data_IF_200008529566
#
_entry.id   IF_200008529566
#
_cell.length_a   1.000
_cell.length_b   1.000
_cell.length_c   1.000
_cell.angle_alpha   90.00
_cell.angle_beta   90.00
_cell.angle_gamma   90.00
#
_symmetry.space_group_name_H-M   'P 1'
#
loop_
_entity.id
_entity.type
_entity.pdbx_description
1 polymer ?
#
# COMPACT_ATOMS: atom_id res chain seq x y z
N UNK A 1 68.55 -0.28 -27.58
CA UNK A 1 67.59 -1.43 -28.38
C UNK A 1 66.63 -2.01 -27.32
N UNK A 2 65.08 -1.32 -27.74
CA UNK A 2 64.20 -1.39 -26.90
C UNK A 2 63.89 -2.42 -26.82
N UNK A 3 62.86 -3.12 -25.58
CA UNK A 3 62.05 -4.41 -25.62
C UNK A 3 60.51 -3.33 -25.11
N UNK A 4 59.97 -2.93 -25.28
CA UNK A 4 58.51 -2.60 -24.67
C UNK A 4 57.99 -3.88 -25.09
N UNK A 5 57.45 -4.53 -23.74
CA UNK A 5 56.30 -5.69 -23.71
C UNK A 5 54.79 -4.66 -24.19
N UNK A 6 54.13 -5.05 -24.80
CA UNK A 6 52.65 -4.51 -25.36
C UNK A 6 52.07 -5.47 -24.59
N UNK A 7 51.52 -4.66 -23.42
CA UNK A 7 50.21 -4.56 -22.57
C UNK A 7 49.00 -4.82 -24.10
N UNK A 8 48.80 -5.86 -24.01
CA UNK A 8 47.38 -6.17 -24.61
C UNK A 8 46.33 -5.35 -24.39
N UNK A 9 45.47 -4.41 -25.15
CA UNK A 9 44.32 -3.95 -24.78
C UNK A 9 43.15 -4.81 -24.65
N UNK A 10 42.80 -5.43 -23.37
CA UNK A 10 41.47 -5.59 -22.84
C UNK A 10 40.57 -4.92 -23.71
N UNK A 11 39.61 -5.29 -24.56
CA UNK A 11 38.38 -4.05 -24.98
C UNK A 11 37.76 -4.14 -24.16
N UNK A 12 37.20 -2.63 -23.83
CA UNK A 12 36.09 -2.15 -22.84
C UNK A 12 35.15 -3.13 -22.87
N UNK A 13 34.58 -3.37 -21.86
CA UNK A 13 33.12 -4.07 -21.55
C UNK A 13 32.18 -3.20 -22.00
N UNK A 14 31.52 -3.18 -23.35
CA UNK A 14 30.17 -2.47 -23.08
C UNK A 14 29.74 -1.81 -22.18
N UNK A 15 29.72 -0.59 -22.16
CA UNK A 15 29.26 0.35 -21.14
C UNK A 15 27.50 0.04 -21.37
N UNK A 16 26.93 -0.63 -20.12
CA UNK A 16 25.50 -0.49 -20.77
C UNK A 16 24.96 0.86 -20.49
N UNK A 17 23.99 1.19 -21.38
CA UNK A 17 23.48 2.81 -21.13
C UNK A 17 22.64 3.06 -20.65
N UNK A 18 22.66 3.51 -19.11
CA UNK A 18 21.42 3.69 -18.60
C UNK A 18 20.60 4.44 -18.92
N UNK A 19 19.23 4.29 -19.13
CA UNK A 19 18.19 4.99 -19.52
C UNK A 19 17.02 5.61 -18.20
N UNK A 20 17.26 6.82 -18.22
CA UNK A 20 16.05 6.87 -17.32
C UNK A 20 14.59 7.59 -17.74
N UNK A 21 13.46 7.58 -16.88
CA UNK A 21 12.22 7.92 -17.57
C UNK A 21 12.18 9.37 -18.13
N UNK A 22 11.22 8.99 -19.32
CA UNK A 22 10.49 10.02 -19.97
C UNK A 22 10.19 11.41 -19.57
N UNK A 23 10.97 12.79 -20.10
CA UNK A 23 10.02 14.04 -19.49
C UNK A 23 8.91 14.23 -20.56
N UNK A 24 7.80 14.67 -20.64
CA UNK A 24 6.67 15.21 -21.23
C UNK A 24 5.88 16.64 -20.49
N UNK A 25 6.12 17.45 -21.73
CA UNK A 25 5.26 18.58 -21.69
C UNK A 25 4.08 18.80 -22.51
N UNK A 26 3.14 19.65 -22.78
CA UNK A 26 2.11 20.02 -23.86
C UNK A 26 2.29 20.27 -24.61
N UNK A 27 4.19 20.61 -25.05
CA UNK A 27 4.49 21.63 -26.02
C UNK A 27 5.36 19.98 -26.82
N UNK A 28 5.58 19.22 -26.09
CA UNK A 28 6.69 18.25 -26.91
C UNK A 28 5.09 16.71 -27.13
N UNK A 29 4.10 17.18 -26.87
CA UNK A 29 2.94 16.20 -26.91
C UNK A 29 2.71 14.81 -25.70
N UNK A 30 1.68 14.73 -25.87
CA UNK A 30 1.19 13.68 -24.61
C UNK A 30 0.68 12.36 -25.36
N UNK A 31 0.61 12.15 -26.27
CA UNK A 31 0.45 10.12 -26.91
C UNK A 31 0.99 9.59 -26.03
N UNK A 32 0.44 8.39 -25.38
CA UNK A 32 1.24 7.30 -25.21
C UNK A 32 2.61 6.92 -25.59
N UNK A 33 3.56 7.11 -25.09
CA UNK A 33 4.87 6.20 -25.12
C UNK A 33 5.08 5.32 -23.87
N UNK A 34 5.56 3.99 -24.57
CA UNK A 34 5.74 3.35 -22.83
C UNK A 34 7.34 2.93 -23.22
N UNK A 35 8.03 3.19 -22.04
CA UNK A 35 9.11 2.34 -21.90
C UNK A 35 9.36 1.25 -20.43
N UNK A 36 10.14 -0.05 -20.60
CA UNK A 36 10.30 -0.90 -19.94
C UNK A 36 11.75 -0.79 -19.37
N UNK A 37 12.04 -0.45 -18.07
CA UNK A 37 13.37 -0.32 -17.12
C UNK A 37 13.30 -1.22 -16.46
N UNK A 38 14.22 -1.97 -16.93
CA UNK A 38 15.00 -2.74 -16.26
C UNK A 38 15.55 -2.84 -15.07
N UNK A 39 15.63 -3.41 -13.91
CA UNK A 39 16.86 -3.20 -12.45
C UNK A 39 17.44 -4.24 -12.02
N UNK A 40 18.35 -4.89 -11.33
CA UNK A 40 18.38 -6.05 -10.82
C UNK A 40 19.28 -5.44 -10.01
N UNK A 41 20.05 -6.27 -9.34
CA UNK A 41 20.42 -6.42 -7.84
C UNK A 41 22.15 -6.05 -8.00
N UNK A 42 22.41 -6.10 -9.22
CA UNK A 42 23.80 -5.96 -9.91
C UNK A 42 23.82 -4.46 -10.34
N UNK A 43 22.70 -3.70 -10.73
CA UNK A 43 22.48 -2.69 -11.62
C UNK A 43 21.55 -1.92 -10.48
N UNK A 44 21.15 -1.44 -9.14
CA UNK A 44 19.85 -1.01 -8.57
C UNK A 44 19.48 0.17 -9.62
N UNK A 45 20.83 1.42 -9.54
CA UNK A 45 20.64 2.15 -10.12
C UNK A 45 20.41 2.74 -11.73
N UNK A 46 20.50 1.84 -12.15
CA UNK A 46 20.66 2.00 -14.10
C UNK A 46 19.48 0.97 -14.53
N UNK A 47 18.60 1.90 -15.17
CA UNK A 47 17.38 1.42 -15.61
C UNK A 47 18.33 0.85 -17.23
N UNK A 48 17.48 -0.62 -17.03
CA UNK A 48 18.58 -1.39 -18.43
C UNK A 48 17.00 -1.23 -19.79
N UNK A 49 16.92 -0.37 -20.59
CA UNK A 49 15.60 -0.16 -21.76
C UNK A 49 15.59 -1.65 -22.07
N UNK A 50 14.35 -2.33 -22.04
CA UNK A 50 14.02 -3.45 -22.82
C UNK A 50 12.98 -3.64 -23.59
N UNK A 51 13.51 -3.24 -24.87
CA UNK A 51 13.20 -2.93 -26.63
C UNK A 51 12.55 -5.17 -26.93
N UNK A 52 11.73 -4.22 -27.48
CA UNK A 52 10.50 -5.63 -28.36
C UNK A 52 11.22 -6.49 -28.91
N UNK A 53 12.32 -6.40 -29.14
CA UNK A 53 13.01 -7.82 -29.88
C UNK A 53 14.49 -8.30 -29.04
N UNK A 54 14.62 -9.05 -28.77
CA UNK A 54 15.64 -10.04 -28.78
C UNK A 54 16.96 -9.83 -27.49
N UNK A 55 16.58 -7.92 -26.90
CA UNK A 55 17.63 -7.69 -26.09
C UNK A 55 17.20 -8.48 -24.40
N UNK A 56 16.55 -8.99 -24.48
CA UNK A 56 16.10 -9.63 -22.70
C UNK A 56 17.13 -10.50 -21.76
N UNK A 57 17.78 -11.38 -23.41
CA UNK A 57 19.02 -12.35 -22.89
C UNK A 57 20.03 -11.71 -22.63
N UNK A 58 19.98 -10.41 -23.44
CA UNK A 58 21.11 -9.22 -23.36
C UNK A 58 20.99 -8.27 -22.24
N UNK A 59 20.21 -8.04 -21.53
CA UNK A 59 20.28 -7.92 -20.11
C UNK A 59 19.81 -8.35 -19.15
N UNK A 60 20.52 -7.96 -18.07
CA UNK A 60 20.54 -8.49 -16.54
C UNK A 60 19.85 -9.90 -16.17
N UNK A 61 18.42 -9.74 -16.80
CA UNK A 61 17.11 -10.29 -16.34
C UNK A 61 17.64 -12.14 -15.97
N UNK A 62 16.81 -12.55 -15.03
CA UNK A 62 17.26 -13.39 -14.44
C UNK A 62 15.69 -14.22 -14.40
N UNK A 63 15.10 -15.58 -15.54
CA UNK A 63 13.89 -15.65 -15.50
C UNK A 63 13.55 -17.09 -14.25
N UNK A 64 14.49 -17.41 -13.35
CA UNK A 64 14.21 -17.97 -12.35
C UNK A 64 13.58 -17.39 -11.38
N UNK A 65 13.88 -15.61 -11.14
CA UNK A 65 13.07 -14.83 -9.99
C UNK A 65 11.94 -14.63 -10.22
N UNK A 66 11.11 -14.06 -9.23
CA UNK A 66 10.24 -13.31 -9.66
C UNK A 66 10.19 -12.14 -10.51
N UNK A 67 9.31 -11.56 -10.73
CA UNK A 67 9.14 -10.20 -12.10
C UNK A 67 7.89 -9.42 -11.11
N UNK A 68 8.83 -8.03 -10.93
CA UNK A 68 7.84 -7.19 -10.21
C UNK A 68 7.51 -5.94 -11.15
N UNK A 69 6.56 -5.95 -11.59
CA UNK A 69 6.41 -4.56 -12.13
C UNK A 69 5.94 -3.55 -11.55
N UNK A 70 6.16 -1.93 -11.95
CA UNK A 70 6.18 -0.87 -11.23
C UNK A 70 5.47 0.11 -12.22
N UNK A 71 4.02 0.21 -12.07
CA UNK A 71 3.32 1.25 -12.98
C UNK A 71 2.95 2.07 -11.89
N UNK A 72 3.61 3.76 -12.61
CA UNK A 72 3.11 4.85 -11.72
C UNK A 72 1.62 5.17 -12.56
N UNK A 73 1.09 6.61 -11.85
CA UNK A 73 -0.13 7.00 -11.93
C UNK A 73 -0.55 8.36 -13.18
N UNK A 74 -1.19 9.03 -12.79
CA UNK A 74 -1.11 10.49 -13.64
C UNK A 74 0.10 11.22 -13.29
N UNK A 75 0.36 12.11 -14.55
CA UNK A 75 1.61 12.79 -14.35
C UNK A 75 1.10 14.23 -14.48
N UNK A 76 0.52 15.02 -13.86
CA UNK A 76 -0.11 16.29 -14.54
C UNK A 76 1.28 16.87 -15.21
N UNK A 77 2.43 17.44 -14.81
CA UNK A 77 3.53 17.99 -15.21
C UNK A 77 4.41 17.25 -16.06
N UNK A 78 4.27 15.78 -16.21
CA UNK A 78 5.07 15.11 -17.18
C UNK A 78 6.61 14.74 -16.89
N UNK A 79 6.43 15.09 -15.46
CA UNK A 79 7.94 14.23 -14.78
C UNK A 79 7.94 13.01 -14.23
N UNK A 80 9.48 12.60 -14.13
CA UNK A 80 9.41 11.32 -13.37
C UNK A 80 8.58 11.22 -11.91
N UNK A 81 8.45 9.97 -11.48
CA UNK A 81 7.23 10.46 -10.43
C UNK A 81 8.95 10.17 -9.07
N UNK A 82 8.77 11.18 -8.17
CA UNK A 82 9.90 11.43 -7.23
C UNK A 82 9.89 10.03 -6.53
N UNK A 83 9.38 9.77 -6.30
CA UNK A 83 9.29 8.10 -5.08
C UNK A 83 9.90 6.56 -6.18
N UNK A 84 9.88 6.73 -7.23
CA UNK A 84 10.04 4.97 -8.42
C UNK A 84 11.41 5.08 -7.92
N UNK A 85 12.65 5.67 -7.66
CA UNK A 85 13.71 5.18 -7.81
C UNK A 85 14.20 4.88 -6.39
N UNK A 86 13.65 5.30 -5.13
CA UNK A 86 13.56 5.04 -3.99
C UNK A 86 12.76 3.46 -3.62
N UNK A 87 11.57 3.37 -4.48
CA UNK A 87 10.67 2.37 -4.59
C UNK A 87 11.34 1.23 -5.38
N UNK A 88 12.17 1.32 -6.09
CA UNK A 88 13.38 0.44 -7.04
C UNK A 88 14.14 -0.33 -6.58
N UNK A 89 14.93 0.53 -5.62
CA UNK A 89 15.81 0.27 -4.43
C UNK A 89 15.28 -0.79 -3.36
N UNK A 90 14.26 -0.14 -2.91
CA UNK A 90 13.54 -0.74 -1.60
C UNK A 90 13.05 -2.15 -2.14
N UNK A 91 12.94 -2.42 -3.39
CA UNK A 91 12.10 -3.76 -3.89
C UNK A 91 13.09 -4.54 -3.96
N UNK A 92 14.33 -4.19 -4.68
CA UNK A 92 15.62 -4.69 -4.97
C UNK A 92 16.04 -5.74 -4.00
N UNK A 93 16.45 -4.53 -2.64
CA UNK A 93 16.84 -4.60 -1.69
C UNK A 93 15.91 -5.90 -0.39
N UNK A 94 14.97 -5.78 -0.81
CA UNK A 94 14.19 -6.83 0.60
C UNK A 94 13.78 -8.10 -0.62
N UNK A 95 14.01 -8.15 -1.86
CA UNK A 95 13.70 -10.06 -2.60
C UNK A 95 14.42 -9.19 -3.69
N UNK A 96 15.41 -10.78 -4.03
CA UNK A 96 16.37 -10.80 -5.22
C UNK A 96 14.93 -11.18 -6.45
N UNK A 97 15.09 -9.97 -6.99
CA UNK A 97 14.03 -10.09 -7.94
C UNK A 97 14.43 -8.92 -9.49
N UNK A 98 13.41 -9.23 -10.66
CA UNK A 98 13.82 -8.11 -11.79
C UNK A 98 12.54 -7.78 -11.65
N UNK A 99 13.02 -6.18 -11.37
CA UNK A 99 12.36 -4.89 -11.04
C UNK A 99 12.42 -4.15 -12.69
N UNK A 100 11.08 -4.42 -12.86
CA UNK A 100 10.81 -3.50 -14.26
C UNK A 100 9.66 -2.31 -13.78
N UNK A 101 10.41 -0.98 -14.40
CA UNK A 101 9.51 0.26 -14.27
C UNK A 101 9.01 0.45 -15.55
N UNK A 102 7.25 0.59 -15.24
CA UNK A 102 6.68 0.55 -16.80
C UNK A 102 7.17 2.54 -16.99
N UNK A 103 6.98 2.74 -17.84
CA UNK A 103 7.49 4.29 -17.85
C UNK A 103 6.26 4.42 -19.10
N UNK A 104 5.00 5.29 -18.43
CA UNK A 104 3.90 5.85 -19.56
C UNK A 104 3.96 7.62 -19.45
N UNK A 105 5.09 8.18 -18.89
CA UNK A 105 5.17 9.47 -18.54
C UNK A 105 4.02 10.51 -19.64
N UNK A 106 4.78 10.19 -21.21
CA UNK A 106 3.81 10.97 -22.02
C UNK A 106 2.11 10.67 -22.24
N UNK A 107 2.19 9.49 -21.70
CA UNK A 107 0.25 9.28 -21.71
C UNK A 107 -0.31 9.39 -20.72
N UNK A 108 0.45 9.56 -19.56
CA UNK A 108 -0.14 10.44 -17.88
C UNK A 108 -0.36 11.09 -18.25
N UNK A 109 0.33 12.44 -18.85
CA UNK A 109 0.98 13.84 -19.15
C UNK A 109 -0.78 14.80 -19.63
N UNK A 110 -1.08 16.29 -18.57
CA UNK A 110 -1.83 16.92 -18.99
C UNK A 110 -3.16 16.43 -18.80
N UNK A 111 -4.30 16.62 -19.36
CA UNK A 111 -5.88 16.56 -18.55
C UNK A 111 -5.99 14.84 -17.80
N UNK A 112 -6.66 14.88 -17.05
CA UNK A 112 -6.68 13.43 -16.16
C UNK A 112 -7.73 12.13 -17.62
N UNK A 113 -8.44 12.74 -17.56
CA UNK A 113 -9.75 11.65 -18.72
C UNK A 113 -8.76 11.27 -20.08
N UNK A 114 -8.02 12.28 -20.54
CA UNK A 114 -7.18 11.76 -21.49
C UNK A 114 -6.00 10.84 -21.23
N UNK A 115 -5.38 10.78 -20.09
CA UNK A 115 -4.80 9.71 -19.29
C UNK A 115 -5.63 8.41 -19.16
N UNK A 116 -7.05 8.59 -18.69
CA UNK A 116 -7.77 7.33 -18.80
C UNK A 116 -7.63 6.50 -20.14
N UNK A 117 -8.01 7.40 -20.95
CA UNK A 117 -8.54 6.92 -22.43
C UNK A 117 -7.06 5.96 -22.07
N UNK A 118 -6.10 6.45 -22.18
CA UNK A 118 -4.71 5.23 -22.39
C UNK A 118 -4.31 3.82 -21.64
N UNK A 119 -5.64 3.82 -20.77
CA UNK A 119 -5.08 2.69 -20.15
C UNK A 119 -5.16 1.66 -20.34
N UNK A 120 -6.26 0.98 -21.11
CA UNK A 120 -6.63 -0.34 -22.25
C UNK A 120 -5.51 -0.24 -22.79
N UNK A 121 -5.17 0.89 -23.86
CA UNK A 121 -3.84 0.70 -24.41
C UNK A 121 -2.68 0.40 -23.97
N UNK A 122 -2.21 1.10 -23.00
CA UNK A 122 -0.85 1.09 -21.79
C UNK A 122 -1.23 -0.94 -21.31
N UNK A 123 -2.23 -0.95 -20.74
CA UNK A 123 -2.61 -2.48 -20.70
C UNK A 123 -2.38 -3.58 -21.27
N UNK A 124 -2.61 -3.35 -22.63
CA UNK A 124 -2.04 -4.07 -24.39
C UNK A 124 -0.29 -4.11 -24.32
N UNK A 125 0.05 -2.89 -24.23
CA UNK A 125 1.65 -2.71 -24.73
C UNK A 125 2.41 -3.32 -23.11
N UNK A 126 1.93 -3.42 -22.06
CA UNK A 126 2.45 -4.08 -20.85
C UNK A 126 2.14 -5.85 -21.06
N UNK A 127 0.80 -6.38 -21.59
CA UNK A 127 0.67 -7.61 -22.09
C UNK A 127 1.18 -8.35 -23.00
N UNK A 128 1.66 -7.31 -23.96
CA UNK A 128 2.84 -8.11 -25.14
C UNK A 128 4.32 -7.73 -24.36
N UNK A 129 4.30 -6.92 -23.57
CA UNK A 129 5.83 -6.83 -22.99
C UNK A 129 5.43 -8.75 -22.22
N UNK A 130 4.97 -8.84 -21.21
CA UNK A 130 4.67 -10.08 -20.40
C UNK A 130 4.61 -11.53 -21.30
N UNK A 131 4.28 -11.09 -22.53
CA UNK A 131 3.81 -12.24 -23.31
C UNK A 131 4.96 -13.04 -24.00
N UNK A 132 6.24 -12.01 -24.13
CA UNK A 132 7.20 -12.22 -24.43
C UNK A 132 8.35 -12.50 -23.21
N UNK A 133 8.05 -12.50 -21.59
CA UNK A 133 9.02 -13.21 -21.05
C UNK A 133 7.94 -14.55 -20.67
N UNK A 134 6.92 -14.32 -20.63
CA UNK A 134 6.28 -15.69 -20.30
C UNK A 134 6.10 -17.28 -21.58
N UNK A 135 6.54 -16.65 -22.90
CA UNK A 135 6.52 -17.72 -23.88
C UNK A 135 7.71 -16.99 -24.54
N UNK A 136 8.81 -17.82 -24.45
CA UNK A 136 10.36 -17.63 -25.50
C UNK A 136 9.31 -18.14 -26.85
N UNK A 137 9.68 -16.75 -27.28
CA UNK A 137 9.15 -16.70 -29.49
C UNK A 137 9.68 -18.41 -29.60
N UNK A 138 9.01 -18.72 -30.24
CA UNK A 138 9.25 -20.35 -30.51
C UNK A 138 10.04 -21.48 -31.27
N UNK A 139 11.20 -20.70 -30.94
CA UNK A 139 12.80 -21.05 -31.96
C UNK A 139 13.71 -21.38 -30.86
N UNK A 140 13.85 -20.80 -29.76
CA UNK A 140 15.22 -20.92 -28.75
C UNK A 140 14.88 -20.59 -27.36
N UNK A 141 14.63 -21.72 -26.66
CA UNK A 141 14.05 -21.86 -25.09
C UNK A 141 12.89 -20.99 -24.44
N UNK A 142 12.15 -21.70 -23.63
CA UNK A 142 11.36 -20.22 -23.21
C UNK A 142 12.26 -19.74 -21.50
N UNK A 143 12.17 -18.76 -21.96
CA UNK A 143 12.75 -18.13 -20.59
C UNK A 143 12.10 -18.76 -19.05
N UNK A 144 10.74 -19.33 -18.95
CA UNK A 144 10.38 -19.81 -18.60
C UNK A 144 9.69 -19.45 -17.55
N UNK A 145 9.59 -18.01 -17.43
CA UNK A 145 9.12 -17.33 -16.26
C UNK A 145 7.73 -17.84 -16.13
N UNK A 146 7.03 -18.14 -15.06
CA UNK A 146 5.99 -18.53 -14.35
C UNK A 146 4.72 -17.02 -14.33
N UNK A 147 3.27 -17.37 -15.14
CA UNK A 147 2.46 -16.33 -15.13
C UNK A 147 2.12 -16.65 -12.89
N UNK A 148 2.45 -16.94 -12.53
CA UNK A 148 2.42 -17.09 -11.14
C UNK A 148 3.87 -16.69 -10.43
N UNK A 149 4.66 -16.02 -10.73
CA UNK A 149 6.01 -15.64 -10.36
C UNK A 149 5.77 -14.11 -10.85
N UNK A 150 4.85 -13.17 -11.09
CA UNK A 150 4.57 -12.08 -11.94
C UNK A 150 3.81 -11.41 -10.43
N UNK A 151 4.72 -9.96 -10.38
CA UNK A 151 3.87 -9.45 -9.34
C UNK A 151 3.77 -8.26 -10.00
N UNK A 152 2.51 -7.35 -10.17
CA UNK A 152 2.49 -6.22 -10.37
C UNK A 152 1.80 -5.20 -9.12
N UNK A 153 2.85 -4.04 -9.17
CA UNK A 153 2.65 -3.22 -8.51
C UNK A 153 1.94 -1.42 -9.35
N UNK A 154 0.53 -1.07 -9.05
CA UNK A 154 -0.15 0.05 -9.54
C UNK A 154 -0.31 0.69 -8.57
N UNK A 155 0.40 2.11 -9.17
CA UNK A 155 0.00 3.38 -8.29
C UNK A 155 -1.29 4.04 -9.10
N UNK A 156 -2.22 4.72 -8.06
CA UNK A 156 -3.42 5.60 -8.43
C UNK A 156 -3.73 4.79 -10.19
N UNK A 157 -3.64 5.32 -10.97
CA UNK A 157 -4.21 5.15 -12.50
C UNK A 157 -3.49 3.68 -12.91
N UNK A 158 -2.29 3.65 -12.34
CA UNK A 158 -1.21 2.57 -12.74
C UNK A 158 -1.76 1.15 -12.18
N UNK A 159 -2.66 1.03 -10.80
CA UNK A 159 -3.43 0.03 -10.09
C UNK A 159 -4.76 -0.77 -11.05
N UNK A 160 -5.50 0.56 -11.73
CA UNK A 160 -6.20 -0.02 -12.89
C UNK A 160 -5.72 -0.69 -14.32
N UNK A 161 -4.62 0.32 -14.73
CA UNK A 161 -3.78 -1.17 -15.71
C UNK A 161 -3.52 -2.05 -15.39
N UNK A 162 -2.66 -2.26 -13.95
CA UNK A 162 -2.69 -3.64 -13.48
C UNK A 162 -3.46 -4.40 -13.75
N UNK A 163 -4.97 -4.26 -13.30
CA UNK A 163 -6.14 -4.83 -13.24
C UNK A 163 -6.47 -5.42 -14.82
N UNK A 164 -6.63 -4.63 -16.05
CA UNK A 164 -6.67 -4.24 -16.72
C UNK A 164 -5.30 -6.13 -17.55
N UNK A 165 -4.53 -5.75 -17.21
CA UNK A 165 -3.18 -6.50 -17.18
C UNK A 165 -3.78 -7.78 -17.14
N UNK A 166 -4.01 -7.94 -15.31
CA UNK A 166 -4.81 -8.97 -15.10
C UNK A 166 -5.50 -9.58 -15.66
N UNK A 167 -6.52 -8.88 -16.16
CA UNK A 167 -7.95 -9.38 -17.19
C UNK A 167 -7.19 -10.10 -18.10
N UNK A 168 -6.57 -9.42 -19.17
CA UNK A 168 -6.18 -10.19 -20.69
C UNK A 168 -5.60 -11.07 -20.36
N UNK A 169 -4.47 -11.53 -19.07
CA UNK A 169 -4.37 -12.84 -18.22
C UNK A 169 -5.20 -14.05 -18.03
N UNK A 170 -6.66 -13.43 -18.09
CA UNK A 170 -7.88 -14.03 -17.07
C UNK A 170 -7.46 -14.45 -15.74
N UNK A 171 -7.06 -13.58 -15.04
CA UNK A 171 -6.68 -13.81 -13.85
C UNK A 171 -5.28 -14.62 -13.00
N UNK A 172 -5.06 -14.99 -13.87
CA UNK A 172 -3.76 -16.12 -13.60
C UNK A 172 -2.03 -15.96 -13.41
N UNK A 173 -2.16 -14.26 -12.97
CA UNK A 173 -0.78 -13.61 -12.97
C UNK A 173 -0.80 -13.76 -11.04
N UNK A 174 0.10 -13.91 -10.55
CA UNK A 174 0.51 -14.34 -9.39
C UNK A 174 -0.22 -13.41 -8.57
N UNK A 175 0.32 -12.27 -8.42
CA UNK A 175 -0.15 -11.12 -7.56
C UNK A 175 -0.20 -9.60 -8.10
N UNK A 176 -1.22 -8.59 -7.90
CA UNK A 176 -1.79 -7.30 -8.11
C UNK A 176 -1.63 -6.79 -6.71
N UNK A 177 -0.71 -5.52 -6.56
CA UNK A 177 -1.18 -4.72 -5.34
C UNK A 177 -1.36 -2.95 -5.73
N UNK A 178 -2.53 -2.79 -5.34
CA UNK A 178 -3.07 -1.52 -5.71
C UNK A 178 -2.45 -0.02 -4.80
N UNK A 179 -1.71 0.21 -5.03
CA UNK A 179 -1.46 1.30 -3.97
C UNK A 179 -2.28 3.05 -4.48
N UNK A 180 -3.10 3.15 -3.58
CA UNK A 180 -4.47 3.85 -3.64
C UNK A 180 -5.33 4.25 -5.02
N UNK A 181 -5.51 3.08 -5.36
CA UNK A 181 -6.23 2.78 -7.33
C UNK A 181 -6.66 3.75 -7.00
N UNK A 182 -6.94 4.62 -7.98
CA UNK A 182 -7.48 5.89 -8.51
C UNK A 182 -9.55 6.12 -8.19
N UNK A 183 -9.83 6.84 -7.64
CA UNK A 183 -11.53 6.86 -7.85
C UNK A 183 -11.89 7.77 -9.08
N UNK A 184 -11.92 8.65 -9.37
CA UNK A 184 -12.67 9.54 -10.82
C UNK A 184 -12.36 7.85 -11.65
N UNK A 185 -13.77 8.22 -12.40
CA UNK A 185 -13.71 7.16 -13.34
C UNK A 185 -14.05 5.97 -13.07
N UNK A 186 -13.44 5.31 -11.78
CA UNK A 186 -13.52 4.00 -11.67
C UNK A 186 -14.34 3.89 -10.48
N UNK A 187 -14.77 4.54 -9.65
CA UNK A 187 -15.71 4.02 -8.74
C UNK A 187 -16.92 3.62 -9.03
N UNK A 188 -17.35 3.81 -10.15
CA UNK A 188 -18.78 3.06 -10.96
C UNK A 188 -18.34 2.49 -12.24
N UNK A 189 -17.23 2.21 -12.00
CA UNK A 189 -16.61 1.29 -13.63
C UNK A 189 -17.34 -0.27 -13.21
N UNK A 190 -17.30 -1.14 -14.34
CA UNK A 190 -17.52 -2.48 -14.64
C UNK A 190 -16.20 -3.37 -13.80
N UNK A 191 -16.81 -4.62 -13.46
CA UNK A 191 -15.28 -5.06 -12.97
C UNK A 191 -14.19 -4.90 -14.03
N UNK A 192 -14.36 -5.55 -15.25
CA UNK A 192 -13.68 -5.45 -16.48
C UNK A 192 -12.59 -4.37 -17.19
N UNK A 193 -13.39 -3.10 -16.30
CA UNK A 193 -12.96 -1.80 -16.71
C UNK A 193 -12.02 -1.31 -15.20
N UNK A 194 -12.05 -1.83 -14.11
CA UNK A 194 -11.04 -1.55 -13.07
C UNK A 194 -10.15 -2.88 -12.75
N UNK A 195 -9.53 -2.54 -11.58
CA UNK A 195 -8.85 -3.33 -10.56
C UNK A 195 -10.17 -3.76 -9.85
N UNK A 196 -10.02 -5.76 -10.15
CA UNK A 196 -11.03 -6.56 -8.99
C UNK A 196 -9.97 -7.85 -8.51
N UNK A 197 -10.56 -8.32 -7.44
CA UNK A 197 -10.09 -9.58 -6.91
C UNK A 197 -9.70 -10.70 -8.29
N UNK A 198 -10.16 -10.99 -8.72
CA UNK A 198 -10.72 -11.58 -10.10
C UNK A 198 -9.43 -11.40 -11.07
N UNK A 199 -8.70 -10.42 -11.07
CA UNK A 199 -7.53 -10.04 -11.79
C UNK A 199 -6.43 -10.93 -11.67
N UNK A 200 -5.88 -11.28 -11.02
CA UNK A 200 -4.59 -12.06 -10.33
C UNK A 200 -4.86 -13.29 -9.45
N UNK A 201 -4.37 -14.27 -9.25
CA UNK A 201 -4.47 -14.93 -8.07
C UNK A 201 -4.45 -14.52 -6.71
N UNK A 202 -3.74 -13.33 -6.55
CA UNK A 202 -4.12 -12.83 -5.27
C UNK A 202 -4.08 -10.84 -5.63
N UNK A 203 -4.94 -9.99 -5.77
CA UNK A 203 -5.18 -8.81 -5.36
C UNK A 203 -5.65 -8.64 -4.31
N UNK A 204 -4.32 -7.38 -4.07
CA UNK A 204 -4.41 -6.72 -2.23
C UNK A 204 -4.69 -4.74 -2.86
N UNK A 205 -5.39 -3.76 -2.07
CA UNK A 205 -5.22 -2.87 -2.43
C UNK A 205 -5.15 -1.75 -1.18
N UNK A 206 -4.38 -0.94 -0.95
CA UNK A 206 -4.14 -0.05 -0.06
C UNK A 206 -5.05 1.72 -0.22
N UNK A 207 -5.64 1.94 0.70
CA UNK A 207 -6.44 2.88 0.61
C UNK A 207 -5.84 3.97 1.35
N UNK A 208 -5.67 4.86 0.97
CA UNK A 208 -5.34 5.77 1.58
C UNK A 208 -5.89 7.92 1.45
N UNK A 209 -6.78 7.84 0.53
CA UNK A 209 -7.35 8.71 -0.17
C UNK A 209 -9.00 8.46 -0.78
N UNK A 210 -9.49 7.91 0.07
CA UNK A 210 -11.11 7.19 -0.74
C UNK A 210 -11.97 8.47 -0.92
N UNK A 211 -11.77 9.44 0.13
CA UNK A 211 -12.63 10.72 -0.03
C UNK A 211 -12.76 11.65 -1.01
N UNK A 212 -11.41 11.56 -1.91
CA UNK A 212 -10.52 12.80 -2.68
C UNK A 212 -10.47 11.58 -4.29
N UNK A 213 -8.87 11.31 -3.85
CA UNK A 213 -8.61 10.98 -5.10
C UNK A 213 -8.22 9.31 -5.52
N UNK A 214 -8.51 8.80 -4.25
CA UNK A 214 -8.61 6.95 -4.12
C UNK A 214 -10.06 6.64 -4.32
N UNK A 215 -10.28 5.38 -4.65
CA UNK A 215 -12.28 4.45 -4.84
C UNK A 215 -12.30 4.55 -3.84
N UNK A 216 -13.29 4.76 -3.69
CA UNK A 216 -13.90 4.05 -2.83
C UNK A 216 -14.83 3.06 -2.18
N UNK A 217 -14.30 2.16 -3.36
CA UNK A 217 -14.83 0.71 -2.93
C UNK A 217 -14.18 -0.42 -2.68
N UNK A 218 -13.81 -1.14 -2.53
CA UNK A 218 -13.08 -2.90 -2.22
C UNK A 218 -12.83 -2.89 -3.80
N UNK A 219 -11.64 -3.25 -4.07
CA UNK A 219 -11.12 -3.85 -4.86
C UNK A 219 -10.14 -5.09 -5.40
N UNK A 220 -9.63 -5.27 -4.10
CA UNK A 220 -9.41 -6.62 -3.78
C UNK A 220 -9.38 -8.14 -3.29
N UNK A 221 -9.13 -8.67 -3.10
CA UNK A 221 -9.04 -9.83 -2.38
C UNK A 221 -9.01 -9.84 -0.66
N UNK A 222 -8.08 -8.53 -0.73
CA UNK A 222 -7.73 -7.74 1.09
C UNK A 222 -7.54 -6.38 0.94
N UNK A 223 -7.75 -5.75 1.27
CA UNK A 223 -8.41 -4.18 1.21
C UNK A 223 -8.21 -3.12 2.44
N UNK A 224 -7.03 -3.03 2.38
CA UNK A 224 -6.26 -2.13 4.04
C UNK A 224 -6.90 -0.77 3.66
N UNK A 225 -7.74 -0.59 4.89
CA UNK A 225 -8.40 1.06 4.75
C UNK A 225 -7.20 1.90 5.56
N UNK A 226 -6.17 1.93 5.72
CA UNK A 226 -5.16 2.69 6.49
C UNK A 226 -6.00 3.68 6.90
N UNK A 227 -5.77 4.10 8.43
CA UNK A 227 -6.27 4.96 9.26
C UNK A 227 -7.64 5.25 8.46
N UNK A 228 -8.47 4.25 8.25
CA UNK A 228 -9.83 4.38 7.59
C UNK A 228 -9.82 4.86 6.42
N UNK A 229 -8.92 4.98 5.54
CA UNK A 229 -8.80 5.14 4.50
C UNK A 229 -9.35 6.54 3.60
N UNK A 230 -8.93 7.52 4.02
CA UNK A 230 -9.38 8.74 4.15
C UNK A 230 -7.92 10.24 5.22
N UNK A 231 -8.45 10.46 6.02
CA UNK A 231 -6.89 11.76 6.05
C UNK A 231 -5.99 10.66 7.15
N UNK A 232 -5.21 11.18 6.58
CA UNK A 232 -3.58 10.53 6.78
C UNK A 232 -2.85 11.03 7.91
N UNK A 233 -2.43 10.46 8.81
CA UNK A 233 -1.59 11.04 10.19
C UNK A 233 -0.58 12.07 9.58
N UNK A 234 0.03 13.48 9.64
CA UNK A 234 0.81 14.24 8.83
C UNK A 234 0.52 14.71 7.50
N UNK A 235 -0.51 14.39 7.25
CA UNK A 235 -0.99 15.35 5.99
C UNK A 235 -1.91 16.52 6.28
N UNK A 236 -1.43 17.50 5.26
CA UNK A 236 -2.19 18.63 5.60
C UNK A 236 -4.38 18.48 5.19
N UNK A 237 -4.82 18.92 6.01
CA UNK A 237 -6.13 18.62 6.61
C UNK A 237 -7.18 20.17 5.92
N UNK A 238 -5.72 21.17 5.17
CA UNK A 238 -6.56 22.26 4.79
C UNK A 238 -6.23 22.89 3.53
N UNK A 239 -7.50 23.01 2.84
CA UNK A 239 -7.46 23.16 1.05
C UNK A 239 -6.50 24.67 1.02
N UNK A 240 -5.91 25.41 1.96
CA UNK A 240 -5.38 26.19 2.03
C UNK A 240 -3.57 25.38 1.65
N UNK A 241 -3.00 24.65 1.81
CA UNK A 241 -2.02 23.70 1.61
C UNK A 241 -1.34 23.06 -0.26
N UNK A 242 -2.82 23.48 -0.85
CA UNK A 242 -2.97 23.78 -2.32
C UNK A 242 -2.53 22.11 -2.76
N UNK A 243 -1.97 21.98 -3.86
CA UNK A 243 -1.12 20.53 -4.12
C UNK A 243 -1.17 19.61 -3.40
N UNK A 244 -0.16 19.63 -2.13
CA UNK A 244 -0.23 19.07 -1.06
C UNK A 244 -1.36 18.89 -0.02
N UNK A 245 -2.53 18.99 0.01
CA UNK A 245 -3.83 19.05 0.64
C UNK A 245 -4.04 17.47 -0.41
N UNK A 246 -4.47 17.70 -1.38
CA UNK A 246 -4.68 16.95 -2.52
C UNK A 246 -3.57 15.46 -3.01
N UNK A 247 -2.67 15.39 -2.79
CA UNK A 247 -1.52 13.86 -3.23
C UNK A 247 -1.22 13.79 -1.57
N UNK A 248 -1.04 14.35 -0.70
CA UNK A 248 -0.14 13.62 0.52
C UNK A 248 -1.25 12.26 0.90
N UNK A 249 -1.98 12.73 1.09
CA UNK A 249 -3.04 11.30 1.61
C UNK A 249 -3.07 9.64 0.28
N UNK A 250 -2.96 10.54 -0.44
CA UNK A 250 -2.88 9.34 -2.12
C UNK A 250 -1.47 9.17 -2.17
N UNK A 251 -0.28 9.49 -1.57
CA UNK A 251 1.21 9.24 -1.77
C UNK A 251 1.29 8.12 -0.44
N UNK A 252 0.34 8.57 0.88
CA UNK A 252 0.47 7.42 1.92
C UNK A 252 0.83 6.23 1.44
N UNK A 253 0.18 5.30 0.42
CA UNK A 253 0.05 4.01 0.09
C UNK A 253 1.31 3.73 -0.45
N UNK A 254 2.27 4.41 -1.04
CA UNK A 254 3.23 4.22 -1.71
C UNK A 254 4.77 4.43 -0.75
N UNK A 255 4.09 5.38 0.20
CA UNK A 255 5.02 5.57 1.28
C UNK A 255 5.23 4.38 2.24
N UNK A 256 3.96 4.28 2.75
CA UNK A 256 3.36 2.65 3.74
C UNK A 256 4.33 1.31 3.16
N UNK A 257 4.18 1.41 1.75
CA UNK A 257 4.83 -0.23 1.15
C UNK A 257 6.02 0.59 0.65
N UNK A 258 6.88 1.49 0.69
CA UNK A 258 8.37 1.46 0.77
C UNK A 258 8.57 0.73 2.19
N UNK A 259 8.05 2.00 2.93
CA UNK A 259 8.46 1.71 4.31
C UNK A 259 8.78 0.33 5.21
N UNK A 260 7.55 -0.79 4.59
CA UNK A 260 7.48 -2.19 5.41
C UNK A 260 8.27 -2.69 4.13
N UNK A 261 8.81 -2.46 2.89
CA UNK A 261 10.40 -3.08 2.37
C UNK A 261 11.74 -2.62 3.24
N UNK A 262 11.60 -1.62 3.65
CA UNK A 262 13.27 -0.83 4.59
C UNK A 262 12.74 -0.85 5.89
N UNK A 263 11.74 -1.68 6.65
CA UNK A 263 11.74 -1.84 7.98
C UNK A 263 10.91 -2.72 8.37
N UNK A 264 11.01 -3.77 9.82
CA UNK A 264 10.64 -4.30 10.48
C UNK A 264 8.60 -4.33 10.85
N UNK A 265 8.46 -3.10 10.71
CA UNK A 265 7.10 -3.02 11.09
C UNK A 265 6.06 -3.23 10.54
N UNK A 266 5.08 -4.29 11.47
CA UNK A 266 4.25 -5.04 11.08
C UNK A 266 3.06 -4.71 10.43
N UNK A 267 2.78 -3.35 10.53
CA UNK A 267 1.71 -2.71 10.01
C UNK A 267 0.32 -3.88 9.51
N UNK A 268 -0.05 -4.12 11.09
CA UNK A 268 -1.10 -5.50 11.05
C UNK A 268 -2.30 -4.77 10.88
N UNK A 269 -3.37 -5.47 10.03
CA UNK A 269 -4.65 -5.06 10.07
C UNK A 269 -5.85 -5.91 10.40
N UNK A 270 -6.69 -5.55 10.70
CA UNK A 270 -7.87 -6.42 11.26
C UNK A 270 -9.15 -6.12 10.54
N UNK A 271 -9.67 -7.70 10.34
CA UNK A 271 -10.79 -7.59 9.63
C UNK A 271 -11.93 -7.15 10.42
N UNK A 272 -12.66 -5.89 9.74
CA UNK A 272 -13.97 -5.34 10.27
C UNK A 272 -14.88 -5.04 9.55
N UNK A 273 -16.17 -5.05 9.60
CA UNK A 273 -17.17 -3.99 9.12
C UNK A 273 -17.24 -3.16 8.62
N UNK A 274 -16.27 -2.31 9.52
CA UNK A 274 -16.04 -0.67 9.41
C UNK A 274 -14.96 0.00 10.05
N UNK A 275 -14.42 1.08 10.02
CA UNK A 275 -13.28 1.81 10.71
C UNK A 275 -14.23 2.11 12.01
N UNK A 276 -15.09 2.66 12.07
CA UNK A 276 -15.89 2.87 13.40
C UNK A 276 -16.20 1.83 14.01
N UNK A 277 -16.18 0.79 13.61
CA UNK A 277 -16.25 -1.04 14.43
C UNK A 277 -15.24 -1.27 15.51
N UNK A 278 -13.75 -0.98 14.12
CA UNK A 278 -12.95 -1.30 14.34
C UNK A 278 -12.44 -0.24 15.61
N UNK A 279 -12.49 1.02 15.32
CA UNK A 279 -12.55 2.12 16.54
C UNK A 279 -12.90 1.82 18.01
N UNK A 280 -14.35 1.16 18.21
CA UNK A 280 -14.93 0.82 19.22
C UNK A 280 -14.51 -0.46 19.49
N UNK A 281 -13.80 -1.07 19.05
CA UNK A 281 -13.11 -2.09 19.92
C UNK A 281 -14.03 -3.53 19.28
N UNK A 282 -14.76 -3.80 18.80
CA UNK A 282 -15.52 -5.11 18.11
C UNK A 282 -14.61 -5.63 16.86
N UNK A 283 -13.74 -6.01 16.52
CA UNK A 283 -13.28 -6.62 15.71
C UNK A 283 -11.48 -6.58 16.26
N UNK A 284 -11.18 -7.77 17.24
CA UNK A 284 -9.92 -8.02 17.68
C UNK A 284 -9.07 -8.53 17.52
N UNK A 285 -9.71 -9.89 16.70
CA UNK A 285 -9.04 -10.70 16.02
C UNK A 285 -8.89 -11.00 14.71
N UNK A 286 -8.25 -11.82 14.53
CA UNK A 286 -8.11 -12.20 12.83
C UNK A 286 -8.46 -13.38 12.27
N UNK A 287 -9.09 -14.33 13.04
CA UNK A 287 -9.04 -16.06 13.00
C UNK A 287 -10.19 -15.96 11.48
N UNK A 288 -11.18 -15.04 11.79
CA UNK A 288 -11.84 -15.17 10.32
C UNK A 288 -11.22 -13.75 9.67
N UNK A 289 -11.20 -13.93 8.50
CA UNK A 289 -11.15 -15.13 7.55
C UNK A 289 -9.49 -15.76 7.45
N UNK A 290 -8.81 -15.49 8.82
CA UNK A 290 -7.21 -15.54 7.94
C UNK A 290 -6.32 -16.87 8.69
N UNK A 291 -7.25 -17.73 9.80
CA UNK A 291 -7.15 -18.56 10.14
C UNK A 291 -5.80 -18.80 11.40
N UNK A 292 -4.79 -17.78 10.50
CA UNK A 292 -3.17 -18.26 11.47
C UNK A 292 -2.91 -16.98 11.96
N UNK A 293 -2.95 -15.88 10.84
CA UNK A 293 -2.15 -14.48 11.77
C UNK A 293 -3.03 -13.60 10.78
N UNK A 294 -3.05 -12.41 11.75
CA UNK A 294 -3.57 -10.99 11.10
C UNK A 294 -2.25 -10.22 9.86
N UNK A 295 -3.76 -10.11 8.66
CA UNK A 295 -3.42 -9.36 7.50
C UNK A 295 -2.09 -8.34 7.78
N UNK A 296 -0.97 -8.02 7.03
CA UNK A 296 0.32 -7.17 7.07
C UNK A 296 0.46 -6.59 5.64
N UNK A 297 0.15 -5.57 5.63
CA UNK A 297 0.58 -4.73 4.17
C UNK A 297 2.35 -5.33 3.98
N UNK A 298 2.23 -5.23 3.10
CA UNK A 298 4.17 -6.24 2.29
C UNK A 298 3.62 -7.40 1.55
N UNK A 299 5.28 -8.01 0.94
CA UNK A 299 5.41 -9.23 0.50
C UNK A 299 5.17 -10.09 1.09
N UNK A 300 4.00 -11.04 -0.06
CA UNK A 300 3.30 -12.33 0.28
C UNK A 300 3.89 -13.87 1.76
N UNK A 301 5.58 -13.65 1.77
CA UNK A 301 5.94 -14.22 3.07
C UNK A 301 6.04 -13.47 4.22
N UNK A 302 5.86 -11.78 4.37
CA UNK A 302 5.97 -11.27 5.51
C UNK A 302 3.88 -10.96 5.91
N UNK A 303 3.11 -10.96 4.72
CA UNK A 303 1.78 -10.62 4.64
C UNK A 303 1.01 -11.47 5.30
N UNK A 304 1.57 -12.79 6.18
CA UNK A 304 0.60 -13.08 7.08
C UNK A 304 -0.81 -14.18 6.56
N UNK A 305 -0.67 -13.81 5.40
CA UNK A 305 -2.33 -14.59 4.64
C UNK A 305 -2.19 -15.55 3.85
N UNK A 306 -2.16 -16.60 4.66
CA UNK A 306 -2.97 -17.87 4.15
C UNK A 306 -4.28 -18.03 4.84
N UNK A 307 -5.09 -17.99 3.31
CA UNK A 307 -6.85 -18.02 3.89
C UNK A 307 -6.66 -18.98 2.29
N UNK A 308 -7.56 -19.89 3.22
CA UNK A 308 -7.74 -21.06 2.25
C UNK A 308 -9.72 -21.29 2.69
N UNK A 309 -10.40 -21.01 1.53
CA UNK A 309 -10.40 -20.44 0.15
C UNK A 309 -9.56 -19.01 0.64
N UNK A 310 -9.41 -18.57 -0.55
CA UNK A 310 -9.33 -16.73 -1.01
C UNK A 310 -10.90 -16.33 -0.82
N UNK A 311 -11.15 -15.74 -0.32
CA UNK A 311 -12.02 -14.77 0.00
C UNK A 311 -12.96 -13.83 -1.12
N UNK A 312 -13.81 -13.45 -1.51
CA UNK A 312 -14.31 -12.63 -2.50
C UNK A 312 -13.56 -11.75 -2.16
N UNK A 313 -13.41 -11.07 -1.09
CA UNK A 313 -13.16 -9.35 -0.69
C UNK A 313 -13.47 -9.33 1.15
N UNK A 314 -12.36 -8.74 1.58
CA UNK A 314 -12.12 -8.27 2.64
C UNK A 314 -11.74 -7.41 3.26
N UNK A 315 -12.33 -6.27 3.96
CA UNK A 315 -11.85 -5.07 4.08
C UNK A 315 -11.37 -5.22 5.68
N UNK A 316 -10.03 -4.68 5.90
CA UNK A 316 -9.28 -4.75 6.73
C UNK A 316 -8.27 -3.36 7.35
N UNK A 317 -9.03 -2.69 8.67
CA UNK A 317 -8.34 -1.19 8.80
C UNK A 317 -7.09 -1.68 10.34
N UNK A 318 -6.24 -0.62 10.21
CA UNK A 318 -5.04 -0.29 10.81
C UNK A 318 -5.12 1.39 11.01
N UNK A 319 -4.62 1.45 11.68
CA UNK A 319 -4.15 2.97 11.99
C UNK A 319 -2.11 2.75 12.33
N UNK A 320 -1.65 4.39 11.91
CA UNK A 320 -0.45 4.44 11.69
C UNK A 320 0.17 5.71 12.31
N UNK A 321 1.35 6.06 12.39
CA UNK A 321 1.76 7.06 13.03
C UNK A 321 2.02 8.28 11.65
N UNK A 322 2.02 9.40 11.75
CA UNK A 322 2.55 10.44 10.91
C UNK A 322 3.42 10.48 9.62
N UNK A 323 4.67 9.84 9.98
CA UNK A 323 6.19 9.29 10.00
C UNK A 323 6.54 7.98 9.83
N UNK A 324 7.32 7.73 8.97
CA UNK A 324 8.14 6.65 9.07
C UNK A 324 9.21 5.82 10.33
N UNK A 325 8.63 4.73 10.58
CA UNK A 325 8.21 3.23 10.03
C UNK A 325 6.74 3.09 9.96
N UNK A 326 6.53 4.31 10.13
CA UNK A 326 4.22 4.20 10.38
C UNK A 326 4.19 3.54 11.64
N UNK A 327 5.22 2.53 12.33
CA UNK A 327 4.15 1.72 13.40
C UNK A 327 3.26 2.14 14.55
N UNK A 328 2.61 1.58 15.20
CA UNK A 328 1.67 1.45 16.32
C UNK A 328 1.50 -0.11 16.37
N UNK A 329 1.67 -0.07 17.73
CA UNK A 329 0.68 -1.17 18.24
C UNK A 329 -1.09 -0.84 19.14
N UNK A 330 -1.52 -1.66 18.52
CA UNK A 330 -3.02 -1.79 18.58
C UNK A 330 -3.38 -2.38 20.01
N UNK A 331 -4.25 -1.82 20.75
CA UNK A 331 -4.34 -2.32 22.19
C UNK A 331 -5.74 -1.99 22.26
N UNK A 332 -6.75 -3.12 23.27
CA UNK A 332 -7.93 -2.52 23.58
C UNK A 332 -7.52 -2.06 24.82
N UNK A 333 -8.43 -1.13 24.97
CA UNK A 333 -8.80 0.12 26.04
C UNK A 333 -10.33 -0.85 26.62
N UNK A 334 -10.65 -1.11 27.89
CA UNK A 334 -12.22 -1.47 28.66
C UNK A 334 -12.59 -0.85 29.67
N UNK A 335 -13.41 0.41 30.13
CA UNK A 335 -13.87 0.36 31.30
C UNK A 335 -15.47 -0.20 31.49
N UNK A 336 -15.12 -0.95 32.87
CA UNK A 336 -16.58 -1.11 33.29
C UNK A 336 -16.46 -0.19 34.54
N UNK A 337 -17.94 0.38 34.31
CA UNK A 337 -18.75 1.57 35.62
C UNK A 337 -18.98 0.13 36.87
N UNK A 338 -19.22 0.37 37.91
CA UNK A 338 -19.53 -0.31 39.39
C UNK A 338 -21.15 -0.18 38.96
N UNK A 339 -21.99 0.93 38.80
CA UNK A 339 -22.85 0.98 39.06
C UNK A 339 -23.31 1.74 37.32
N UNK A 340 -24.42 0.83 36.46
CA UNK A 340 -25.32 1.86 35.61
C UNK A 340 -25.55 3.48 35.70
N UNK A 341 -25.46 4.02 34.50
CA UNK A 341 -25.62 5.32 34.95
C UNK A 341 -26.95 5.37 33.94
N UNK A 342 -27.72 6.95 34.40
CA UNK A 342 -28.71 7.29 33.30
C UNK A 342 -28.56 8.53 32.42
N UNK A 343 -27.38 8.37 32.16
CA UNK A 343 -26.75 8.99 31.08
C UNK A 343 -25.52 8.45 30.55
N UNK A 344 -25.14 8.82 29.20
CA UNK A 344 -23.88 8.43 28.45
C UNK A 344 -22.80 8.77 28.99
N UNK A 345 -21.61 7.52 29.51
CA UNK A 345 -20.20 8.05 30.11
C UNK A 345 -19.02 8.18 29.69
N UNK A 346 -18.78 9.24 29.17
CA UNK A 346 -17.59 9.65 28.29
C UNK A 346 -15.99 9.21 28.97
N UNK A 347 -15.31 8.42 28.34
CA UNK A 347 -13.74 8.73 29.18
C UNK A 347 -12.70 8.63 28.45
N UNK A 348 -12.16 9.14 28.33
CA UNK A 348 -10.55 9.62 27.26
C UNK A 348 -9.85 8.81 28.45
N UNK A 349 -9.36 7.94 27.57
CA UNK A 349 -7.96 6.90 27.77
C UNK A 349 -6.83 7.34 26.95
N UNK A 350 -5.96 8.04 27.86
CA UNK A 350 -4.22 8.34 27.24
C UNK A 350 -3.16 7.93 27.66
N UNK A 351 -2.85 6.72 26.95
CA UNK A 351 -1.52 6.11 26.99
C UNK A 351 0.16 6.87 26.84
N UNK A 352 0.77 6.99 28.19
CA UNK A 352 2.23 7.49 28.08
C UNK A 352 2.61 7.16 28.19
N UNK A 353 3.53 7.49 27.21
CA UNK A 353 5.23 6.45 27.11
C UNK A 353 6.02 7.38 26.96
N UNK A 354 7.55 6.85 26.57
CA UNK A 354 8.47 8.02 27.45
C UNK A 354 8.62 8.96 26.49
N UNK A 355 8.00 9.33 25.35
CA UNK A 355 8.89 10.51 24.29
C UNK A 355 6.62 10.35 23.17
N UNK A 356 5.62 9.62 23.56
CA UNK A 356 4.19 9.93 23.02
C UNK A 356 3.69 9.68 23.73
N UNK A 357 2.82 10.35 23.05
CA UNK A 357 1.28 10.21 24.00
C UNK A 357 0.19 9.97 22.93
N UNK A 358 -0.76 8.60 22.81
CA UNK A 358 -1.98 8.66 22.47
C UNK A 358 -3.65 8.39 23.36
N UNK A 359 -4.10 9.34 22.75
CA UNK A 359 -5.65 8.77 23.40
C UNK A 359 -6.99 8.38 23.08
N UNK A 360 -7.67 7.51 23.33
CA UNK A 360 -9.00 7.56 22.54
C UNK A 360 -10.16 7.76 23.25
N UNK A 361 -11.24 7.38 23.16
CA UNK A 361 -12.34 8.48 23.71
C UNK A 361 -13.21 6.81 23.56
N UNK A 362 -13.32 6.68 24.79
CA UNK A 362 -14.54 5.14 25.10
C UNK A 362 -15.92 5.77 25.19
N UNK A 363 -17.19 5.48 25.53
CA UNK A 363 -18.43 5.95 25.46
C UNK A 363 -19.12 4.68 26.38
N UNK A 364 -19.56 4.69 27.30
CA UNK A 364 -20.02 3.57 28.38
C UNK A 364 -21.96 4.17 27.97
N UNK A 365 -22.96 3.67 26.95
CA UNK A 365 -24.35 4.05 26.80
C UNK A 365 -25.11 4.09 28.16
N UNK A 366 -25.95 4.66 28.10
CA UNK A 366 -26.86 4.74 29.23
C UNK A 366 -27.51 3.36 29.75
N UNK A 367 -27.62 3.25 30.96
CA UNK A 367 -27.83 2.14 31.74
C UNK A 367 -27.04 0.76 31.20
N UNK A 368 -25.96 1.09 30.89
CA UNK A 368 -25.00 0.25 30.53
C UNK A 368 -23.44 0.24 31.19
N UNK A 369 -22.90 -0.77 31.64
CA UNK A 369 -21.48 -0.68 32.40
C UNK A 369 -20.75 -0.85 31.88
N UNK A 370 -20.25 -0.97 30.70
CA UNK A 370 -18.97 -1.60 29.52
C UNK A 370 -19.00 -0.55 28.62
N UNK A 371 -18.10 0.30 28.30
CA UNK A 371 -17.61 0.92 27.14
C UNK A 371 -15.86 0.16 27.28
N UNK A 372 -15.47 0.07 25.51
CA UNK A 372 -14.80 -0.28 24.67
C UNK A 372 -14.16 0.91 23.54
N UNK A 373 -12.75 0.63 23.54
CA UNK A 373 -12.34 1.02 22.21
C UNK A 373 -10.50 0.46 21.97
N UNK A 374 -10.09 0.88 20.77
CA UNK A 374 -9.07 0.63 20.44
C UNK A 374 -8.30 1.69 20.63
N UNK A 375 -6.90 1.57 21.28
CA UNK A 375 -5.91 2.68 21.07
C UNK A 375 -4.86 2.48 20.16
N UNK A 376 -4.32 3.12 19.02
CA UNK A 376 -2.74 2.89 18.61
C UNK A 376 -1.95 3.58 18.98
N UNK A 377 -0.74 3.08 20.00
CA UNK A 377 0.36 3.63 20.19
C UNK A 377 1.94 3.09 19.49
N UNK A 378 3.08 4.15 19.22
CA UNK A 378 3.62 3.86 18.52
C UNK A 378 5.05 2.99 19.33
N UNK A 379 4.65 3.27 20.99
CA UNK A 379 5.36 1.98 21.90
C UNK A 379 4.12 1.34 22.33
N UNK A 380 5.53 -0.36 21.60
CA UNK A 380 4.68 -1.45 22.72
C UNK A 380 4.08 -1.51 23.98
N UNK A 381 3.16 -2.22 24.66
CA UNK A 381 2.27 -1.65 25.83
C UNK A 381 3.36 -1.96 26.67
N UNK A 382 4.52 -2.61 26.84
CA UNK A 382 5.74 -2.84 27.95
C UNK A 382 6.11 -1.53 28.06
N UNK A 383 6.23 -0.64 27.26
CA UNK A 383 6.65 0.51 27.51
C UNK A 383 5.63 1.24 27.48
N UNK A 384 4.68 1.38 27.92
CA UNK A 384 3.75 2.53 28.72
C UNK A 384 3.83 2.89 30.26
N UNK A 385 4.49 4.07 30.31
CA UNK A 385 4.76 4.37 31.47
C UNK A 385 3.11 4.60 32.63
N UNK A 386 2.50 5.42 32.17
CA UNK A 386 1.49 6.28 32.89
C UNK A 386 0.09 5.59 31.64
N UNK A 387 -1.19 5.54 32.17
CA UNK A 387 -2.32 5.52 31.78
C UNK A 387 -2.88 6.50 32.33
N UNK A 388 -3.84 7.50 31.82
CA UNK A 388 -5.04 8.59 32.72
C UNK A 388 -5.83 8.82 31.82
N UNK A 389 -6.90 8.00 33.03
CA UNK A 389 -8.16 8.17 32.44
C UNK A 389 -8.92 9.81 33.04
N UNK A 390 -9.69 10.33 32.06
CA UNK A 390 -10.21 11.92 32.08
C UNK A 390 -11.49 11.44 31.78
N UNK A 391 -12.61 11.61 32.90
CA UNK A 391 -13.89 11.79 32.48
C UNK A 391 -14.36 12.57 32.41
N UNK A 392 -15.36 13.10 30.97
CA UNK A 392 -15.46 14.01 30.63
C UNK A 392 -17.08 14.12 30.49
N UNK A 393 -17.10 15.82 31.91
CA UNK A 393 -18.23 16.02 32.11
C UNK A 393 -19.13 16.40 31.25
N UNK A 394 -20.52 16.77 31.00
CA UNK A 394 -21.37 17.54 30.67
C UNK A 394 -21.37 18.58 30.48
N UNK A 395 -21.30 19.99 29.90
CA UNK A 395 -21.16 21.26 29.88
C UNK A 395 -22.27 21.85 30.61
N UNK A 396 -23.12 21.16 31.35
CA UNK A 396 -24.00 22.26 32.26
C UNK A 396 -24.23 23.31 33.29
N UNK A 397 -23.58 24.36 32.81
CA UNK A 397 -23.39 25.16 33.34
C UNK A 397 -23.72 25.32 35.12
N UNK A 398 -24.51 24.72 35.58
CA UNK A 398 -25.16 24.97 36.30
C UNK A 398 -25.99 23.86 37.93
N UNK A 399 -24.62 23.13 37.79
CA UNK A 399 -24.38 22.41 39.27
C UNK A 399 -23.33 21.32 39.62
N UNK A 400 -22.24 21.34 40.08
CA UNK A 400 -20.74 21.24 40.79
C UNK A 400 -21.01 20.40 41.50
N UNK A 401 -22.12 19.37 41.10
CA UNK A 401 -21.80 17.94 41.94
C UNK A 401 -20.85 17.19 41.00
N UNK A 402 -19.46 17.06 41.55
CA UNK A 402 -18.51 16.33 40.99
C UNK A 402 -19.23 15.01 41.53
N UNK A 403 -19.46 14.30 39.76
CA UNK A 403 -20.23 12.79 39.56
C UNK A 403 -18.88 12.00 39.70
N UNK A 404 -18.06 11.85 40.85
CA UNK A 404 -17.28 10.75 40.74
C UNK A 404 -17.96 9.07 39.94
N UNK A 405 -17.01 8.75 39.32
CA UNK A 405 -17.12 7.41 38.64
C UNK A 405 -15.83 6.24 39.16
N UNK A 406 -16.50 5.33 39.85
CA UNK A 406 -15.76 3.91 39.99
C UNK A 406 -16.15 3.00 39.04
N UNK A 407 -14.88 2.43 38.87
CA UNK A 407 -15.22 1.16 37.98
C UNK A 407 -13.21 0.39 37.78
N UNK A 408 -13.57 -0.16 37.14
CA UNK A 408 -12.52 -0.92 36.83
C UNK A 408 -11.95 -0.86 35.08
N UNK A 409 -10.44 -0.54 35.38
CA UNK A 409 -9.84 -0.53 33.34
C UNK A 409 -9.13 -1.46 33.52
N UNK A 410 -9.57 -2.17 32.26
CA UNK A 410 -8.72 -3.15 31.56
C UNK A 410 -7.81 -2.52 30.08
N UNK A 411 -6.72 -3.38 29.79
CA UNK A 411 -6.55 -3.12 28.69
C UNK A 411 -5.97 -4.80 27.91
N UNK A 412 -5.35 -4.89 26.41
CA UNK A 412 -4.78 -5.77 26.37
C UNK A 412 -4.26 -5.17 24.98
N UNK A 413 -3.24 -6.21 24.50
CA UNK A 413 -2.67 -5.62 23.23
C UNK A 413 -3.22 -6.88 22.10
N UNK A 414 -3.61 -6.22 20.88
CA UNK A 414 -4.23 -6.53 19.98
C UNK A 414 -3.31 -7.56 19.08
N UNK A 415 -3.58 -8.93 18.38
CA UNK A 415 -5.02 -9.99 18.55
C UNK A 415 -5.06 -10.10 19.62
N UNK A 416 -6.26 -10.54 20.98
CA UNK A 416 -7.01 -10.70 21.81
C UNK A 416 -7.19 -11.84 20.98
N UNK A 417 -6.70 -12.71 21.78
CA UNK A 417 -6.99 -14.24 21.07
C UNK A 417 -7.67 -14.92 22.27
N UNK A 418 -8.96 -14.73 21.89
CA UNK A 418 -10.42 -15.88 22.54
C UNK A 418 -9.68 -17.19 22.46
N UNK A 419 -9.03 -17.68 23.29
CA UNK A 419 -8.82 -19.02 23.31
C UNK A 419 -9.87 -19.88 23.64
#
# INVERSE_FOLDING_TARGET
MSRDLLEGDVPPTPQTKCTDFQNANLLRGTSLRVQFLLFTMSDPSCGQLVEESSDIQNTGFNATLETKLVIHGFRALGTKPSWIDKFIGALLQATDANVVAVDWVYGSTGVYFSAVENVVKLGLEISRFLSKLLVGVEELRALGVSQSSVHIIGVSLGAHVAGMVGHFYKGQLGRITGLDPAGPEYTRASLEERLDAGDALFVEAIHTDTDNLGIRIPVGHVDYFVNGGQDQPGCPIFIHAGYSYLICDHMRAVHLYISVLENSCPLMAFPCTSYKAFLAGHCLDCFNPFLLSCPRIGLVEQGGVKIEPLPKEVKVYLQTTSKAPYCVHHNLVEFYLQEPRNKDTCITVTFLGSNVTSSVKITIPRQQRHGKGVIAHPNPQCQINQVKLKFQASHRVWKKDRTTIIGKFCTAPLPVNDK
#
